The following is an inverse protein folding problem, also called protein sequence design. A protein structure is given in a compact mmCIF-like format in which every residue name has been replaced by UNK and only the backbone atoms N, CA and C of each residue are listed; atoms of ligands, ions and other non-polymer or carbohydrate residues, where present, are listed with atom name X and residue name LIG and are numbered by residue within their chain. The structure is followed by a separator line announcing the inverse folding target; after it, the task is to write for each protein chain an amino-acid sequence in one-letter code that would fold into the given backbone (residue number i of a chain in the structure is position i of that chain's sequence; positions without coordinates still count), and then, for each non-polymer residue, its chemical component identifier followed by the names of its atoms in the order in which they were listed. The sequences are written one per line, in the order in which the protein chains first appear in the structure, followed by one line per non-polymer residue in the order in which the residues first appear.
data_IF_977411260271
#
_entry.id   IF_977411260271
#
_cell.length_a   1.000
_cell.length_b   1.000
_cell.length_c   1.000
_cell.angle_alpha   90.00
_cell.angle_beta   90.00
_cell.angle_gamma   90.00
#
_symmetry.space_group_name_H-M   'P 1'
#
loop_
_entity.id
_entity.type
_entity.pdbx_description
1 polymer ?
#
# COMPACT_ATOMS: atom_id res chain seq x y z
N UNK A 1 2.61 -26.37 20.14
CA UNK A 1 3.76 -25.62 19.17
C UNK A 1 3.59 -24.01 19.53
N UNK A 2 4.36 -23.50 20.31
CA UNK A 2 4.13 -22.03 20.53
C UNK A 2 3.52 -20.97 19.30
N UNK A 3 3.05 -19.76 19.41
CA UNK A 3 2.83 -18.60 19.03
C UNK A 3 4.09 -18.13 17.88
N UNK A 4 5.26 -17.82 18.60
CA UNK A 4 6.07 -17.53 17.72
C UNK A 4 6.41 -18.57 17.06
N UNK A 5 6.89 -20.17 17.26
CA UNK A 5 6.71 -20.88 16.04
C UNK A 5 6.11 -21.42 15.28
N UNK A 6 4.81 -20.96 15.17
CA UNK A 6 3.91 -20.57 14.52
C UNK A 6 3.96 -19.53 13.39
N UNK A 7 4.54 -18.35 13.66
CA UNK A 7 4.89 -16.83 13.07
C UNK A 7 6.15 -17.38 12.24
N UNK A 8 6.79 -18.10 12.63
CA UNK A 8 8.28 -18.58 12.08
C UNK A 8 8.21 -19.42 10.73
N UNK A 9 7.25 -20.41 11.10
CA UNK A 9 6.97 -20.92 10.61
C UNK A 9 6.05 -20.93 9.07
N UNK A 10 5.04 -20.37 9.32
CA UNK A 10 4.31 -19.50 8.50
C UNK A 10 5.01 -17.98 7.55
N UNK A 11 6.31 -17.32 8.20
CA UNK A 11 6.97 -16.55 7.20
C UNK A 11 7.96 -17.44 6.92
N UNK A 12 8.22 -18.10 7.16
CA UNK A 12 9.53 -19.39 6.31
C UNK A 12 8.75 -19.85 5.16
N UNK A 13 7.68 -20.53 5.47
CA UNK A 13 6.67 -20.65 4.36
C UNK A 13 6.09 -19.60 3.47
N UNK A 14 5.54 -18.81 3.92
CA UNK A 14 5.57 -17.05 3.17
C UNK A 14 7.00 -17.18 1.96
N UNK A 15 7.87 -17.07 2.84
CA UNK A 15 9.39 -16.88 2.01
C UNK A 15 9.35 -18.41 0.89
N UNK A 16 9.52 -19.33 1.24
CA UNK A 16 9.35 -20.04 0.38
C UNK A 16 8.63 -20.21 -1.19
N UNK A 17 7.28 -19.98 -0.72
CA UNK A 17 6.19 -19.70 -1.82
C UNK A 17 6.88 -18.46 -2.35
N UNK A 18 7.20 -17.09 -1.87
CA UNK A 18 8.01 -16.53 -2.30
C UNK A 18 8.81 -16.53 -3.55
N UNK A 19 10.19 -17.12 -2.75
CA UNK A 19 11.14 -17.05 -3.97
C UNK A 19 10.80 -18.52 -4.68
N UNK A 20 9.23 -19.53 -4.33
CA UNK A 20 9.49 -19.94 -5.77
C UNK A 20 8.13 -19.21 -7.10
N UNK A 21 7.51 -18.49 -6.57
CA UNK A 21 6.83 -17.46 -7.18
C UNK A 21 7.78 -16.16 -7.86
N UNK A 22 9.31 -16.26 -6.97
CA UNK A 22 10.63 -15.23 -7.67
C UNK A 22 11.06 -15.75 -8.98
N UNK A 23 10.82 -17.27 -9.25
CA UNK A 23 11.07 -17.92 -10.98
C UNK A 23 10.38 -17.58 -11.50
N UNK A 24 9.11 -17.20 -11.43
CA UNK A 24 8.16 -16.97 -12.82
C UNK A 24 7.57 -15.63 -12.84
N UNK A 25 8.36 -14.92 -13.49
CA UNK A 25 8.07 -13.77 -14.19
C UNK A 25 6.61 -13.65 -14.81
N UNK A 26 5.64 -13.55 -14.57
CA UNK A 26 4.10 -13.67 -15.45
C UNK A 26 2.69 -13.31 -14.59
N UNK A 27 2.87 -11.96 -15.41
CA UNK A 27 1.24 -11.63 -15.35
C UNK A 27 -0.20 -12.77 -15.59
N UNK A 28 -1.15 -12.79 -14.98
CA UNK A 28 -1.69 -13.98 -14.97
C UNK A 28 -2.17 -13.53 -17.07
N UNK A 29 -2.71 -14.84 -17.67
CA UNK A 29 -3.35 -14.72 -19.01
C UNK A 29 -4.27 -13.48 -19.31
N UNK A 30 -4.91 -13.14 -18.20
CA UNK A 30 -6.32 -12.07 -18.32
C UNK A 30 -5.30 -10.82 -18.60
N UNK A 31 -4.11 -10.92 -17.55
CA UNK A 31 -3.89 -9.28 -17.04
C UNK A 31 -2.80 -9.22 -18.64
N UNK A 32 -2.03 -10.79 -19.29
CA UNK A 32 -1.32 -10.07 -20.90
C UNK A 32 -2.18 -9.80 -21.56
N UNK A 33 -3.55 -10.48 -22.09
CA UNK A 33 -4.51 -9.56 -22.76
C UNK A 33 -4.58 -8.29 -22.29
N UNK A 34 -5.08 -7.61 -21.38
CA UNK A 34 -5.21 -5.96 -20.83
C UNK A 34 -4.00 -5.53 -21.41
N UNK A 35 -2.76 -5.83 -20.96
CA UNK A 35 -1.42 -5.40 -22.13
C UNK A 35 -1.39 -5.33 -22.76
N UNK A 36 -1.46 -6.61 -23.77
CA UNK A 36 -1.35 -6.40 -25.33
C UNK A 36 -2.17 -5.62 -25.80
N UNK A 37 -4.04 -5.63 -25.30
CA UNK A 37 -4.82 -4.98 -26.02
C UNK A 37 -4.33 -3.34 -25.86
N UNK A 38 -3.72 -2.74 -24.58
CA UNK A 38 -3.25 -1.68 -24.44
C UNK A 38 -1.96 -1.31 -25.51
N UNK A 39 -1.62 -2.05 -25.19
CA UNK A 39 0.01 -1.70 -26.76
C UNK A 39 -0.22 -1.91 -27.90
N UNK A 40 -1.45 -2.82 -28.32
CA UNK A 40 -2.26 -2.53 -29.57
C UNK A 40 -2.49 -1.60 -29.84
N UNK A 41 -3.07 -0.69 -28.80
CA UNK A 41 -3.86 0.82 -29.22
C UNK A 41 -2.98 1.80 -28.78
N UNK A 42 -1.33 1.31 -28.39
CA UNK A 42 -0.70 2.34 -28.08
C UNK A 42 1.14 2.25 -29.30
N UNK A 43 0.94 1.33 -29.98
CA UNK A 43 1.96 0.73 -30.69
C UNK A 43 2.12 1.86 -31.79
N UNK A 44 3.39 2.82 -32.45
CA UNK A 44 3.46 2.98 -33.81
C UNK A 44 3.54 2.02 -34.69
N UNK A 45 2.64 2.34 -35.59
CA UNK A 45 2.13 1.23 -36.87
C UNK A 45 2.54 2.21 -38.06
N UNK A 46 3.14 1.34 -38.90
CA UNK A 46 4.30 2.31 -39.88
C UNK A 46 4.11 1.69 -41.60
N UNK A 47 3.54 2.30 -42.57
CA UNK A 47 3.83 1.98 -43.61
C UNK A 47 4.47 2.50 -44.91
N UNK A 48 5.46 1.83 -44.87
CA UNK A 48 6.89 2.16 -45.80
C UNK A 48 6.79 2.02 -47.25
N UNK A 49 6.89 3.08 -47.97
CA UNK A 49 6.81 2.84 -49.72
C UNK A 49 8.26 2.98 -49.95
N UNK A 50 8.82 2.33 -50.43
CA UNK A 50 10.08 2.47 -50.79
C UNK A 50 10.31 3.36 -52.64
N UNK A 51 11.67 3.45 -53.09
CA UNK A 51 11.54 3.85 -54.07
C UNK A 51 11.67 2.73 -55.22
N UNK A 52 11.93 1.81 -54.43
CA UNK A 52 12.11 0.29 -55.34
C UNK A 52 10.94 -0.30 -55.95
N UNK A 53 9.67 0.43 -54.96
CA UNK A 53 8.31 -0.17 -54.83
C UNK A 53 8.16 -1.02 -53.95
N UNK A 54 9.02 -1.50 -52.86
CA UNK A 54 8.45 -1.98 -51.43
C UNK A 54 7.73 -1.61 -50.69
N UNK A 55 7.05 -2.48 -50.14
CA UNK A 55 5.97 -2.29 -49.17
C UNK A 55 6.18 -2.46 -47.90
N UNK A 56 6.59 -2.01 -46.41
CA UNK A 56 7.38 -2.77 -45.41
C UNK A 56 6.11 -1.95 -44.65
N UNK A 57 5.29 -2.69 -43.91
CA UNK A 57 4.60 -2.19 -43.09
C UNK A 57 4.66 -3.11 -41.25
N UNK A 58 4.80 -2.43 -39.96
CA UNK A 58 4.90 -3.01 -38.85
C UNK A 58 5.19 -2.11 -37.69
N UNK A 59 5.59 -2.07 -36.73
CA UNK A 59 5.49 -1.91 -35.87
C UNK A 59 7.18 -0.74 -35.50
N UNK A 60 7.23 0.72 -35.79
CA UNK A 60 8.18 1.71 -35.81
C UNK A 60 8.99 1.43 -34.33
N UNK A 61 10.18 0.70 -34.04
CA UNK A 61 11.05 0.28 -33.48
C UNK A 61 11.82 1.83 -32.89
N UNK A 62 12.83 1.96 -34.11
CA UNK A 62 13.47 3.09 -33.80
C UNK A 62 13.82 3.58 -35.02
N UNK A 63 14.37 5.19 -35.24
CA UNK A 63 14.61 6.05 -36.34
C UNK A 63 16.07 6.31 -36.21
N UNK A 64 17.21 6.32 -36.85
CA UNK A 64 18.34 6.20 -36.88
C UNK A 64 18.45 7.62 -37.86
N UNK A 65 19.77 8.36 -37.51
CA UNK A 65 19.95 9.28 -38.77
C UNK A 65 19.64 9.38 -40.01
N UNK A 66 19.90 7.49 -40.46
CA UNK A 66 20.06 7.46 -41.79
C UNK A 66 19.22 5.97 -42.46
N UNK A 67 18.75 5.34 -41.09
CA UNK A 67 17.94 3.68 -40.82
C UNK A 67 16.47 4.17 -40.31
N UNK A 68 15.64 3.48 -40.93
CA UNK A 68 14.81 3.32 -40.15
C UNK A 68 14.33 1.51 -39.97
N UNK A 69 14.13 1.76 -38.40
CA UNK A 69 14.05 0.19 -37.75
C UNK A 69 12.30 -0.57 -37.98
N UNK A 70 11.83 -1.22 -38.26
CA UNK A 70 10.80 -1.77 -38.23
C UNK A 70 10.66 -3.16 -38.08
N UNK A 71 9.67 -3.65 -37.35
CA UNK A 71 9.00 -5.24 -36.49
C UNK A 71 8.17 -5.13 -37.13
N UNK A 72 7.67 -6.36 -38.03
CA UNK A 72 6.56 -6.92 -38.29
C UNK A 72 5.81 -8.07 -37.57
N UNK A 73 6.59 -7.89 -36.57
CA UNK A 73 5.65 -8.53 -35.63
C UNK A 73 4.38 -7.70 -35.10
N UNK A 74 3.51 -8.64 -34.03
CA UNK A 74 2.56 -7.59 -33.35
C UNK A 74 2.66 -7.83 -31.94
N UNK A 75 3.65 -8.31 -31.48
CA UNK A 75 3.85 -8.71 -30.07
C UNK A 75 4.81 -7.14 -29.48
N UNK A 76 4.91 -7.49 -28.02
CA UNK A 76 6.03 -6.22 -27.31
C UNK A 76 7.58 -6.77 -27.68
N UNK A 77 8.34 -5.88 -28.49
CA UNK A 77 9.65 -6.15 -28.70
C UNK A 77 10.46 -6.03 -27.44
N UNK A 78 10.32 -6.90 -26.73
CA UNK A 78 11.26 -7.45 -25.36
C UNK A 78 11.88 -8.80 -25.42
N UNK A 79 13.01 -8.92 -25.07
CA UNK A 79 14.06 -10.26 -25.43
C UNK A 79 14.71 -10.15 -26.45
N UNK A 80 15.48 -11.12 -26.45
CA UNK A 80 16.56 -11.40 -27.85
C UNK A 80 15.85 -11.43 -29.25
N UNK A 81 14.87 -12.16 -29.13
CA UNK A 81 14.11 -12.89 -30.26
C UNK A 81 13.73 -11.97 -31.13
N UNK A 82 13.02 -10.15 -31.24
CA UNK A 82 12.15 -9.77 -31.94
C UNK A 82 13.33 -9.14 -33.07
N UNK A 83 14.47 -8.57 -32.61
CA UNK A 83 16.02 -8.64 -33.00
C UNK A 83 16.20 -8.78 -34.80
N UNK A 84 16.09 -10.15 -34.70
CA UNK A 84 16.48 -11.14 -35.67
C UNK A 84 15.45 -10.66 -37.06
N UNK A 85 14.22 -10.21 -36.51
CA UNK A 85 12.83 -9.95 -37.59
C UNK A 85 13.08 -8.59 -37.91
N UNK A 86 13.71 -7.79 -37.54
CA UNK A 86 13.81 -6.39 -37.75
C UNK A 86 14.08 -6.06 -39.17
N UNK A 87 13.31 -5.28 -40.02
CA UNK A 87 13.23 -4.86 -41.50
C UNK A 87 14.01 -3.23 -41.37
N UNK A 88 14.87 -3.29 -41.77
CA UNK A 88 15.86 -2.37 -41.99
C UNK A 88 15.95 -1.03 -43.08
N UNK A 89 15.52 0.19 -43.39
CA UNK A 89 15.22 0.69 -44.37
C UNK A 89 16.04 2.21 -44.10
N UNK A 90 16.63 2.18 -45.54
CA UNK A 90 17.29 3.43 -45.30
C UNK A 90 16.75 4.78 -46.47
N UNK A 91 16.70 5.73 -45.00
CA UNK A 91 15.84 6.99 -45.01
C UNK A 91 16.26 7.54 -46.19
N UNK A 92 16.80 7.41 -46.96
CA UNK A 92 16.80 7.86 -48.79
C UNK A 92 15.94 7.10 -49.61
N UNK A 93 16.11 5.79 -49.49
CA UNK A 93 15.02 4.89 -50.26
C UNK A 93 13.90 5.08 -49.84
N UNK A 94 13.33 5.83 -48.88
CA UNK A 94 11.48 6.24 -48.19
C UNK A 94 11.25 7.16 -49.42
N UNK A 95 10.37 6.76 -50.12
CA UNK A 95 9.38 7.57 -51.10
C UNK A 95 8.29 8.47 -50.21
N UNK A 96 7.54 7.63 -49.03
CA UNK A 96 6.65 8.36 -48.62
C UNK A 96 6.53 7.02 -47.09
N UNK A 97 5.78 7.54 -46.06
CA UNK A 97 5.45 6.88 -44.96
C UNK A 97 4.00 7.15 -44.41
N UNK A 98 2.96 5.86 -44.49
CA UNK A 98 1.87 6.44 -43.88
C UNK A 98 1.96 6.01 -41.98
N UNK A 99 2.23 7.22 -41.40
CA UNK A 99 2.23 7.11 -40.06
C UNK A 99 1.67 7.12 -38.95
N UNK A 100 0.69 6.36 -38.64
CA UNK A 100 -0.76 6.54 -37.34
C UNK A 100 0.26 7.12 -36.44
N UNK A 101 -0.03 8.03 -35.67
CA UNK A 101 0.10 8.69 -34.31
C UNK A 101 -1.04 8.09 -33.32
N UNK A 102 -0.08 7.35 -32.48
CA UNK A 102 -1.03 6.50 -31.35
C UNK A 102 -1.83 5.74 -31.50
N UNK A 103 -1.38 4.20 -32.26
CA UNK A 103 -1.67 2.94 -32.00
C UNK A 103 -1.98 2.42 -33.69
N UNK A 104 -2.22 0.77 -33.61
CA UNK A 104 -2.87 0.39 -34.88
C UNK A 104 -4.13 0.44 -34.79
N UNK A 105 -4.57 1.13 -36.10
CA UNK A 105 -5.62 1.60 -36.26
C UNK A 105 -6.77 0.49 -36.76
N UNK A 106 -6.51 -0.60 -36.33
CA UNK A 106 -8.19 -1.25 -37.01
C UNK A 106 -9.13 -0.68 -36.02
N UNK A 107 -8.98 -0.11 -35.24
CA UNK A 107 -10.08 0.14 -33.82
C UNK A 107 -10.69 1.45 -33.64
N UNK A 108 -10.20 2.57 -34.56
CA UNK A 108 -9.93 4.14 -34.28
C UNK A 108 -9.97 4.61 -35.45
N UNK A 109 -11.12 4.96 -36.33
CA UNK A 109 -11.80 6.32 -37.50
C UNK A 109 -10.94 7.58 -37.50
N UNK A 110 -9.54 7.19 -37.46
CA UNK A 110 -8.74 8.47 -37.78
C UNK A 110 -8.04 8.16 -38.99
N UNK A 111 -7.71 9.19 -40.27
CA UNK A 111 -7.19 9.07 -41.05
C UNK A 111 -5.41 8.93 -41.08
N UNK A 112 -4.67 7.68 -41.26
CA UNK A 112 -3.28 8.21 -41.26
C UNK A 112 -2.62 9.50 -42.02
N UNK A 113 -1.51 9.49 -41.07
CA UNK A 113 -0.89 10.75 -41.79
C UNK A 113 0.04 10.61 -43.03
N UNK A 114 0.10 10.67 -44.33
CA UNK A 114 0.54 10.79 -45.14
C UNK A 114 2.13 11.40 -45.28
N UNK A 115 3.36 10.92 -44.99
CA UNK A 115 5.13 12.03 -45.05
C UNK A 115 5.44 11.37 -45.99
N UNK A 116 5.64 12.40 -46.90
CA UNK A 116 6.31 12.32 -48.18
C UNK A 116 7.87 12.71 -47.65
N UNK A 117 8.80 11.50 -47.87
CA UNK A 117 10.18 12.27 -47.58
C UNK A 117 10.78 12.83 -49.00
N UNK A 118 11.54 14.00 -48.31
CA UNK A 118 12.44 14.56 -49.23
C UNK A 118 13.68 13.90 -49.89
N UNK A 119 13.89 13.54 -51.13
CA UNK A 119 15.10 13.22 -51.52
C UNK A 119 15.71 14.43 -52.56
N UNK A 120 17.09 14.41 -51.98
CA UNK A 120 18.03 13.94 -51.30
C UNK A 120 18.03 14.52 -49.64
N UNK A 121 18.06 14.38 -49.02
CA UNK A 121 18.86 15.14 -47.48
C UNK A 121 17.31 14.59 -46.35
N UNK A 122 16.55 13.57 -46.71
CA UNK A 122 15.45 12.85 -45.66
C UNK A 122 16.23 13.27 -44.30
N UNK A 123 17.32 12.97 -44.22
CA UNK A 123 17.77 12.75 -42.64
C UNK A 123 17.77 13.59 -41.35
N UNK A 124 17.40 14.52 -41.66
CA UNK A 124 17.00 15.94 -40.94
C UNK A 124 15.52 16.70 -41.14
N UNK A 125 14.39 15.70 -42.22
CA UNK A 125 13.13 15.93 -42.47
C UNK A 125 12.35 16.28 -41.63
N UNK A 126 11.19 17.26 -41.51
CA UNK A 126 10.39 17.10 -40.87
C UNK A 126 9.51 16.04 -40.73
N UNK A 127 9.38 14.91 -41.23
CA UNK A 127 8.76 13.42 -41.26
C UNK A 127 9.95 12.74 -40.71
N UNK A 128 10.92 12.70 -41.19
CA UNK A 128 11.97 12.16 -39.91
C UNK A 128 12.02 12.35 -38.87
N UNK A 129 11.85 13.48 -38.39
CA UNK A 129 12.19 13.87 -36.67
C UNK A 129 10.60 13.50 -36.11
N UNK A 130 9.74 13.53 -37.11
CA UNK A 130 8.50 13.15 -36.12
C UNK A 130 8.43 11.28 -36.44
N UNK A 131 9.00 10.53 -37.18
CA UNK A 131 9.22 9.49 -36.88
C UNK A 131 9.77 9.10 -35.82
N UNK A 132 11.56 9.77 -35.89
CA UNK A 132 12.01 9.25 -34.60
C UNK A 132 11.11 9.68 -32.92
N UNK A 133 10.25 10.73 -32.93
CA UNK A 133 9.80 11.02 -31.68
C UNK A 133 8.55 9.82 -31.32
N UNK A 134 7.71 9.33 -32.54
CA UNK A 134 6.89 8.22 -33.18
C UNK A 134 7.54 6.76 -32.16
N UNK A 135 8.81 6.30 -32.32
CA UNK A 135 9.47 5.60 -32.28
C UNK A 135 9.37 4.47 -31.03
N UNK A 136 9.51 3.45 -30.43
CA UNK A 136 8.98 2.41 -29.29
C UNK A 136 10.20 3.17 -28.61
N UNK A 137 11.48 3.08 -28.97
CA UNK A 137 13.00 3.42 -28.60
C UNK A 137 13.41 4.80 -29.26
N UNK A 138 13.08 5.96 -28.42
CA UNK A 138 13.06 7.31 -29.45
C UNK A 138 14.77 7.41 -29.45
N UNK A 139 15.48 7.17 -28.51
CA UNK A 139 17.48 7.60 -28.03
C UNK A 139 18.15 6.35 -28.61
N UNK A 140 17.89 5.65 -28.41
CA UNK A 140 18.57 4.21 -29.04
C UNK A 140 17.87 3.38 -29.65
N UNK A 141 18.16 2.29 -30.35
CA UNK A 141 17.89 0.82 -30.53
C UNK A 141 18.35 0.08 -29.24
N UNK A 142 17.60 -0.17 -28.42
CA UNK A 142 17.68 -0.98 -26.98
C UNK A 142 17.11 -2.37 -27.30
N UNK A 143 17.85 -3.19 -27.14
CA UNK A 143 17.54 -4.88 -27.12
C UNK A 143 17.29 -5.23 -25.63
N UNK A 144 15.90 -4.61 -24.84
CA UNK A 144 16.41 -5.30 -23.51
C UNK A 144 15.77 -6.50 -23.15
N UNK A 145 16.76 -6.97 -22.27
CA UNK A 145 16.97 -8.51 -21.67
C UNK A 145 15.32 -8.77 -21.17
N UNK A 146 14.13 -7.47 -20.64
CA UNK A 146 13.41 -8.08 -20.14
C UNK A 146 12.46 -6.83 -20.04
N UNK A 147 11.09 -6.83 -19.45
CA UNK A 147 10.41 -6.06 -19.67
C UNK A 147 10.35 -4.71 -18.87
N UNK A 148 11.23 -4.90 -17.68
CA UNK A 148 11.23 -4.09 -17.15
C UNK A 148 11.93 -2.65 -17.42
N UNK A 149 13.46 -3.02 -17.91
CA UNK A 149 14.24 -2.23 -18.58
C UNK A 149 13.44 -1.51 -20.00
N UNK A 150 12.53 -2.66 -20.66
CA UNK A 150 11.81 -1.97 -21.76
C UNK A 150 11.10 -0.52 -21.82
N UNK A 151 10.50 -1.13 -20.76
CA UNK A 151 9.38 -0.07 -19.77
C UNK A 151 10.01 1.21 -19.55
N UNK A 152 11.07 1.27 -18.96
CA UNK A 152 11.89 2.23 -18.70
C UNK A 152 12.13 3.18 -18.88
N UNK A 153 12.59 2.78 -20.64
CA UNK A 153 13.09 3.53 -21.61
C UNK A 153 12.44 3.82 -22.52
N UNK A 154 10.88 3.55 -22.79
CA UNK A 154 10.11 3.64 -23.78
C UNK A 154 9.04 4.56 -23.15
N UNK A 155 8.87 5.63 -23.85
CA UNK A 155 7.29 6.30 -23.84
C UNK A 155 6.56 5.90 -24.23
N UNK A 156 5.87 5.00 -25.15
CA UNK A 156 5.04 4.13 -25.43
C UNK A 156 4.64 2.78 -24.68
N UNK A 157 5.39 2.01 -24.18
CA UNK A 157 5.52 1.00 -23.38
C UNK A 157 4.64 1.35 -22.14
N UNK A 158 5.10 2.87 -22.05
CA UNK A 158 4.16 2.93 -20.19
C UNK A 158 2.87 3.55 -20.98
N UNK A 159 2.40 3.89 -22.01
CA UNK A 159 0.93 3.66 -21.92
C UNK A 159 0.27 2.38 -21.81
N UNK A 160 1.11 1.50 -22.32
CA UNK A 160 0.15 0.14 -22.36
C UNK A 160 0.43 -0.09 -20.28
N UNK A 161 1.72 -0.31 -19.82
CA UNK A 161 1.63 -0.60 -18.62
C UNK A 161 1.55 0.94 -17.24
N UNK A 162 0.11 1.26 -17.28
CA UNK A 162 -0.48 2.16 -16.22
C UNK A 162 0.45 2.10 -14.73
N UNK A 163 0.51 3.64 -14.72
CA UNK A 163 1.37 4.01 -13.19
C UNK A 163 0.61 3.64 -12.21
N UNK A 164 0.67 3.05 -11.22
CA UNK A 164 -0.01 2.51 -10.04
C UNK A 164 0.25 3.67 -9.00
N UNK A 165 -0.44 4.53 -8.50
CA UNK A 165 -0.27 5.40 -7.56
C UNK A 165 -1.38 5.26 -6.32
N UNK A 166 -2.46 4.37 -6.29
CA UNK A 166 -3.22 4.56 -5.20
C UNK A 166 -2.81 3.02 -4.16
N UNK A 167 -2.27 2.92 -3.34
CA UNK A 167 -2.29 1.58 -2.53
C UNK A 167 -3.63 1.71 -1.15
N UNK A 168 -3.99 0.36 -1.16
CA UNK A 168 -4.95 0.04 -0.10
C UNK A 168 -4.10 -1.10 0.80
N UNK A 169 -3.96 -0.63 1.68
CA UNK A 169 -3.17 -2.29 3.02
C UNK A 169 -4.23 -2.10 3.76
N UNK A 170 -4.04 -3.42 4.15
CA UNK A 170 -5.11 -4.04 5.15
C UNK A 170 -3.96 -5.15 5.86
N UNK A 171 -4.36 -5.52 7.05
CA UNK A 171 -3.32 -6.05 7.76
C UNK A 171 -3.68 -6.65 9.82
N UNK A 172 -3.19 -6.86 10.10
CA UNK A 172 -3.13 -7.12 11.29
C UNK A 172 -1.93 -6.39 12.66
N UNK A 173 -2.30 -6.10 13.60
CA UNK A 173 -0.75 -5.61 13.98
C UNK A 173 -1.00 -5.94 15.68
N UNK A 174 0.16 -5.83 16.39
CA UNK A 174 0.10 -6.69 18.00
C UNK A 174 1.57 -5.65 18.29
N UNK A 175 1.21 -5.53 19.53
CA UNK A 175 2.47 -4.63 20.23
C UNK A 175 1.82 -4.05 21.84
N UNK A 176 2.58 -3.23 22.46
CA UNK A 176 2.46 -2.90 23.89
C UNK A 176 1.53 -1.34 23.96
N UNK A 177 0.87 -1.18 24.68
CA UNK A 177 0.39 0.54 24.63
C UNK A 177 1.15 0.96 26.59
N UNK A 178 0.93 2.10 26.49
CA UNK A 178 1.11 2.62 28.25
C UNK A 178 0.05 2.43 29.23
N UNK A 179 -1.08 2.96 28.36
CA UNK A 179 -2.71 2.43 28.86
C UNK A 179 -2.93 1.79 29.82
N UNK A 180 -2.67 0.31 29.59
CA UNK A 180 -2.95 -0.71 30.35
C UNK A 180 -1.66 -0.86 31.43
N UNK A 181 -0.78 -0.26 31.97
CA UNK A 181 -0.24 -0.22 32.81
C UNK A 181 -0.67 0.63 34.04
N UNK A 182 -1.65 1.91 33.16
CA UNK A 182 -1.92 3.31 33.87
C UNK A 182 -3.08 2.73 34.80
N UNK A 183 -4.05 1.69 34.10
CA UNK A 183 -4.87 1.21 34.43
C UNK A 183 -4.80 0.90 35.71
N UNK A 184 -4.49 -0.64 35.45
CA UNK A 184 -3.38 -1.28 36.82
C UNK A 184 -2.85 -0.65 37.59
N UNK A 185 -2.76 0.78 37.58
CA UNK A 185 -1.72 0.90 38.54
C UNK A 185 -3.08 2.40 39.59
N UNK A 186 -3.84 2.94 38.37
CA UNK A 186 -5.17 3.45 38.85
C UNK A 186 -5.73 2.42 39.16
N UNK A 187 -6.17 1.65 39.45
CA UNK A 187 -7.05 0.61 40.14
C UNK A 187 -6.25 -0.39 41.46
N UNK A 188 -5.19 -0.27 41.60
CA UNK A 188 -4.52 -0.46 42.53
C UNK A 188 -4.71 0.54 43.96
N UNK A 189 -4.71 1.78 43.51
CA UNK A 189 -4.90 3.60 44.72
C UNK A 189 -6.32 3.11 44.03
N UNK A 190 -7.74 2.60 44.05
CA UNK A 190 -8.64 2.45 44.77
C UNK A 190 -9.52 1.69 45.67
N UNK A 191 -10.34 1.88 46.21
CA UNK A 191 -10.63 1.09 47.47
C UNK A 191 -11.78 -0.39 47.29
N UNK A 192 -11.17 -0.57 45.70
CA UNK A 192 -11.53 -2.08 45.26
C UNK A 192 -10.63 -3.14 45.49
N UNK A 193 -11.03 -4.05 45.71
CA UNK A 193 -10.74 -5.09 45.90
C UNK A 193 -9.21 -5.10 44.94
N UNK A 194 -8.72 -5.63 45.58
CA UNK A 194 -7.15 -6.08 44.56
C UNK A 194 -7.07 -7.14 43.43
N UNK A 195 -6.63 -7.24 42.74
CA UNK A 195 -7.31 -7.73 41.14
C UNK A 195 -5.79 -8.62 40.74
N UNK A 196 -6.48 -10.22 40.93
CA UNK A 196 -5.53 -11.31 40.71
C UNK A 196 -5.38 -11.78 39.10
N UNK A 197 -5.94 -11.26 38.25
CA UNK A 197 -5.64 -11.63 36.76
C UNK A 197 -6.18 -10.07 35.72
N UNK A 198 -5.26 -9.60 35.04
CA UNK A 198 -5.57 -8.70 33.86
C UNK A 198 -5.08 -8.83 32.46
N UNK A 199 -6.06 -8.70 31.51
CA UNK A 199 -5.62 -9.60 30.18
C UNK A 199 -5.67 -7.97 29.17
N UNK A 200 -4.56 -7.63 29.04
CA UNK A 200 -4.72 -6.67 27.55
C UNK A 200 -4.46 -7.38 26.35
N UNK A 201 -5.99 -7.88 25.75
CA UNK A 201 -5.51 -8.30 24.43
C UNK A 201 -5.42 -6.90 23.08
N UNK A 202 -4.24 -7.17 22.32
CA UNK A 202 -3.92 -6.09 21.38
C UNK A 202 -4.08 -6.52 20.26
N UNK A 203 -4.71 -7.46 19.76
CA UNK A 203 -5.08 -8.18 18.74
C UNK A 203 -5.86 -7.44 17.51
N UNK A 204 -5.83 -5.95 17.25
CA UNK A 204 -6.64 -5.05 16.45
C UNK A 204 -6.29 -5.48 14.80
N UNK A 205 -7.39 -5.90 13.97
CA UNK A 205 -7.29 -5.78 12.63
C UNK A 205 -7.18 -4.28 12.39
N UNK A 206 -6.02 -4.30 11.41
CA UNK A 206 -5.98 -3.11 10.50
C UNK A 206 -7.29 -2.82 9.05
N UNK A 207 -8.48 -2.06 9.65
CA UNK A 207 -9.65 -1.41 8.78
C UNK A 207 -8.25 -0.69 8.02
N UNK A 208 -8.50 -0.59 6.57
CA UNK A 208 -7.83 -0.15 5.43
C UNK A 208 -7.34 0.64 5.36
N UNK A 209 -5.71 1.41 5.08
CA UNK A 209 -5.37 2.28 5.03
C UNK A 209 -5.27 2.69 3.61
N UNK A 210 -5.50 3.95 3.41
CA UNK A 210 -5.28 4.35 2.24
C UNK A 210 -4.05 4.97 1.75
N UNK A 211 -3.65 5.16 0.70
CA UNK A 211 -2.54 5.85 0.64
C UNK A 211 -2.51 6.30 -1.02
N UNK A 212 -1.28 7.46 -1.10
CA UNK A 212 -1.35 7.91 -2.10
C UNK A 212 0.30 8.26 -2.90
N UNK A 213 0.93 7.40 -3.58
CA UNK A 213 2.21 7.87 -4.43
C UNK A 213 2.34 9.19 -5.05
N UNK A 214 3.02 9.89 -4.84
CA UNK A 214 3.53 11.36 -5.31
C UNK A 214 4.84 11.01 -5.91
N UNK A 215 4.85 10.95 -7.41
CA UNK A 215 5.77 10.74 -7.80
C UNK A 215 6.49 9.37 -7.41
N UNK A 216 7.46 9.11 -7.41
CA UNK A 216 8.42 7.44 -6.78
C UNK A 216 8.74 7.30 -5.51
N UNK A 217 8.91 7.98 -5.02
CA UNK A 217 9.68 8.60 -3.58
C UNK A 217 8.38 8.89 -2.64
N UNK A 218 7.71 9.37 -2.60
CA UNK A 218 6.95 10.41 -1.40
C UNK A 218 5.45 9.44 -1.46
N UNK A 219 4.80 9.10 -0.22
CA UNK A 219 3.80 8.39 -0.07
C UNK A 219 2.80 9.44 1.11
N UNK A 220 1.68 10.00 0.94
CA UNK A 220 0.83 10.44 1.61
C UNK A 220 -0.37 9.57 1.87
N UNK A 221 -0.92 9.35 3.21
CA UNK A 221 -1.57 8.41 3.24
C UNK A 221 -2.62 8.89 4.50
N UNK A 222 -3.23 7.76 5.05
CA UNK A 222 -4.05 7.56 6.21
C UNK A 222 -5.31 6.83 6.38
N UNK A 223 -5.66 6.66 7.53
CA UNK A 223 -6.31 5.54 7.45
C UNK A 223 -7.98 5.89 7.54
N UNK A 224 -8.55 4.76 6.68
CA UNK A 224 -10.09 5.49 6.16
C UNK A 224 -11.32 5.17 7.32
N UNK A 225 -10.85 4.44 8.03
CA UNK A 225 -11.69 3.74 9.50
C UNK A 225 -10.96 4.51 10.81
N UNK A 226 -11.89 5.39 11.68
CA UNK A 226 -11.97 5.12 12.96
C UNK A 226 -11.12 4.10 13.74
N UNK A 227 -9.77 3.50 13.88
CA UNK A 227 -9.09 2.33 14.67
C UNK A 227 -9.63 2.87 15.97
N UNK A 228 -10.41 1.45 16.48
CA UNK A 228 -10.82 1.39 17.51
C UNK A 228 -9.23 0.66 18.56
N UNK A 229 -8.52 1.22 19.09
CA UNK A 229 -7.28 1.18 20.33
C UNK A 229 -8.53 0.41 21.44
N UNK A 230 -8.55 -0.55 22.01
CA UNK A 230 -9.37 -1.28 23.07
C UNK A 230 -8.63 -1.99 23.83
N UNK A 231 -8.69 -1.52 25.39
CA UNK A 231 -7.88 -2.24 26.44
C UNK A 231 -8.98 -2.36 27.13
N UNK A 232 -8.94 -3.82 27.56
CA UNK A 232 -9.90 -4.36 28.28
C UNK A 232 -9.35 -4.58 29.55
N UNK A 233 -9.74 -4.28 30.87
CA UNK A 233 -9.11 -4.66 32.19
C UNK A 233 -9.82 -5.16 32.88
N UNK A 234 -10.53 -6.52 32.56
CA UNK A 234 -11.25 -7.32 33.41
C UNK A 234 -10.68 -7.82 34.68
N UNK A 235 -11.33 -7.60 36.04
CA UNK A 235 -10.98 -8.22 37.01
C UNK A 235 -12.12 -8.81 37.69
N UNK A 236 -11.99 -10.04 38.79
CA UNK A 236 -12.47 -10.97 39.59
C UNK A 236 -11.69 -10.93 41.16
N UNK A 237 -12.77 -11.13 42.25
CA UNK A 237 -11.86 -10.76 43.69
C UNK A 237 -12.92 -12.22 43.92
N UNK A 238 -12.32 -13.42 44.75
CA UNK A 238 -13.03 -14.62 45.45
C UNK A 238 -12.77 -14.28 47.23
N UNK A 239 -12.74 -13.28 47.86
CA UNK A 239 -12.71 -13.03 49.34
C UNK A 239 -13.09 -11.72 49.79
N UNK A 240 -14.38 -12.56 50.15
CA UNK A 240 -15.69 -11.73 50.81
C UNK A 240 -16.02 -10.80 50.41
N UNK A 241 -17.16 -11.44 49.29
CA UNK A 241 -18.03 -10.90 48.38
C UNK A 241 -17.70 -10.83 47.27
N UNK A 242 -18.34 -11.52 46.11
CA UNK A 242 -17.99 -11.13 45.00
C UNK A 242 -18.17 -10.01 43.89
N UNK A 243 -16.91 -9.10 44.47
CA UNK A 243 -17.12 -8.10 43.84
C UNK A 243 -16.23 -8.03 42.34
N UNK A 244 -17.46 -8.28 41.33
CA UNK A 244 -16.74 -7.88 39.99
C UNK A 244 -16.46 -6.78 39.11
N UNK A 245 -15.82 -6.21 38.80
CA UNK A 245 -15.82 -5.28 37.68
C UNK A 245 -14.81 -4.97 36.72
N UNK A 246 -15.41 -4.41 35.55
CA UNK A 246 -15.09 -4.16 34.44
C UNK A 246 -15.03 -2.87 33.75
N UNK A 247 -13.16 -2.66 33.38
CA UNK A 247 -13.15 -1.20 32.61
C UNK A 247 -12.50 -1.93 31.25
N UNK A 248 -13.28 -1.05 30.94
CA UNK A 248 -12.90 -1.13 29.61
C UNK A 248 -12.24 0.69 28.86
N UNK A 249 -11.28 0.99 28.51
CA UNK A 249 -10.83 1.73 28.09
C UNK A 249 -10.64 1.95 26.30
N UNK A 250 -11.12 2.70 25.39
CA UNK A 250 -11.16 2.32 24.09
C UNK A 250 -10.32 3.93 23.70
N UNK A 251 -9.34 4.12 22.71
CA UNK A 251 -9.18 5.41 21.68
C UNK A 251 -9.12 5.03 20.30
N UNK A 252 -10.25 5.66 20.15
CA UNK A 252 -10.56 5.90 18.90
C UNK A 252 -9.52 7.06 17.94
N UNK A 253 -8.77 6.61 17.00
CA UNK A 253 -7.59 7.42 16.34
C UNK A 253 -7.84 7.41 14.79
N UNK A 254 -7.24 8.33 14.33
CA UNK A 254 -7.16 8.67 12.90
C UNK A 254 -5.78 9.34 12.43
N UNK A 255 -5.20 8.90 11.67
CA UNK A 255 -3.95 8.50 11.43
C UNK A 255 -3.89 9.71 9.72
N UNK A 256 -2.98 10.30 9.86
CA UNK A 256 -2.74 11.29 8.18
C UNK A 256 -1.04 11.13 8.25
N UNK A 257 -0.24 10.50 7.45
CA UNK A 257 0.94 10.22 7.49
C UNK A 257 1.52 10.32 6.06
N UNK A 258 2.90 11.02 6.14
CA UNK A 258 3.75 10.96 5.18
C UNK A 258 4.68 10.19 5.23
N UNK A 259 5.28 9.06 4.13
CA UNK A 259 5.92 8.07 4.39
C UNK A 259 6.88 8.69 2.70
N UNK A 260 8.25 8.29 2.91
CA UNK A 260 9.53 8.13 2.34
C UNK A 260 10.03 6.33 1.79
N UNK A 261 10.02 6.33 0.42
CA UNK A 261 10.72 5.50 0.08
C UNK A 261 12.07 5.38 0.03
N UNK A 262 13.01 4.85 0.92
CA UNK A 262 14.53 4.98 1.11
C UNK A 262 14.81 3.78 0.13
N UNK A 263 14.60 2.74 -0.10
CA UNK A 263 14.64 2.16 -1.10
C UNK A 263 13.77 1.76 -1.88
N UNK A 264 13.41 2.27 -3.25
CA UNK A 264 12.33 2.39 -4.15
C UNK A 264 12.31 1.35 -5.02
N UNK A 265 10.57 0.55 -5.06
CA UNK A 265 10.17 0.73 -6.15
C UNK A 265 10.32 1.41 -7.29
N UNK A 266 10.16 0.90 -8.59
CA UNK A 266 9.91 1.72 -9.45
C UNK A 266 8.04 2.10 -10.52
N UNK A 267 8.12 2.83 -10.73
CA UNK A 267 6.09 2.76 -10.99
C UNK A 267 5.45 1.90 -11.60
N UNK A 268 6.18 0.73 -12.02
CA UNK A 268 5.90 -0.47 -12.76
C UNK A 268 5.82 -2.02 -11.77
N UNK A 269 6.46 -1.30 -10.14
CA UNK A 269 6.48 -2.29 -9.28
C UNK A 269 7.32 -3.76 -10.07
N UNK A 270 8.45 -3.46 -10.52
CA UNK A 270 9.12 -4.37 -11.25
C UNK A 270 10.45 -4.87 -9.77
N UNK A 271 10.37 -3.56 -8.60
CA UNK A 271 11.41 -4.34 -8.14
C UNK A 271 10.59 -5.30 -6.95
N UNK A 272 10.93 -5.96 -6.64
CA UNK A 272 10.40 -6.72 -5.08
C UNK A 272 10.55 -6.22 -4.24
N UNK A 273 11.26 -5.17 -3.71
CA UNK A 273 11.08 -4.64 -2.50
C UNK A 273 11.24 -3.45 -2.10
N UNK A 274 10.86 -2.55 -1.43
CA UNK A 274 10.76 -1.16 -0.67
C UNK A 274 10.37 -0.87 0.68
N UNK A 275 11.47 -0.23 0.44
CA UNK A 275 12.07 0.01 2.42
C UNK A 275 11.14 1.28 2.10
N UNK A 276 10.42 1.71 3.81
CA UNK A 276 9.80 2.95 3.67
C UNK A 276 9.71 3.57 5.26
N UNK A 277 10.07 5.31 5.20
CA UNK A 277 10.49 5.50 6.44
C UNK A 277 9.02 6.76 6.65
N UNK A 278 8.50 6.65 7.85
CA UNK A 278 7.31 8.22 7.30
C UNK A 278 7.11 8.58 9.25
N UNK A 279 6.58 9.94 8.86
CA UNK A 279 5.92 10.45 10.00
C UNK A 279 4.31 10.79 9.96
N UNK A 280 3.77 10.82 10.88
CA UNK A 280 2.26 11.15 11.18
C UNK A 280 1.67 12.06 11.97
N UNK A 281 0.49 12.57 12.05
CA UNK A 281 -0.26 12.77 13.17
C UNK A 281 -1.23 11.78 13.47
N UNK A 282 -1.32 12.31 14.90
CA UNK A 282 -2.44 10.79 15.53
C UNK A 282 -3.19 12.16 16.02
N UNK A 283 -4.62 11.73 15.41
CA UNK A 283 -5.89 12.94 15.97
C UNK A 283 -6.35 11.48 16.78
N UNK A 284 -6.93 11.84 17.85
CA UNK A 284 -7.98 10.80 18.49
C UNK A 284 -8.49 11.28 19.98
N UNK A 285 -9.26 10.09 20.02
CA UNK A 285 -10.74 10.51 21.01
C UNK A 285 -10.61 9.33 22.10
N UNK A 286 -10.05 9.75 23.32
CA UNK A 286 -10.43 8.31 24.80
C UNK A 286 -11.72 8.54 24.98
N UNK A 287 -12.08 6.61 25.35
CA UNK A 287 -13.60 6.60 25.75
C UNK A 287 -12.99 6.09 26.92
N UNK A 288 -13.73 5.68 27.68
CA UNK A 288 -13.63 5.33 28.71
C UNK A 288 -15.61 4.80 29.45
N UNK A 289 -15.40 3.54 29.80
CA UNK A 289 -16.00 2.81 30.23
C UNK A 289 -15.98 2.01 31.70
N UNK A 290 -16.36 2.31 32.87
CA UNK A 290 -16.10 1.66 34.27
C UNK A 290 -17.33 0.99 34.60
N UNK A 291 -17.27 -0.50 34.97
CA UNK A 291 -18.39 -1.10 35.26
C UNK A 291 -18.03 -1.94 36.17
N UNK A 292 -19.42 -1.51 37.17
CA UNK A 292 -19.22 -2.65 38.35
C UNK A 292 -20.02 -3.46 39.24
N UNK A 293 -20.35 -4.76 39.54
CA UNK A 293 -21.42 -5.56 39.89
C UNK A 293 -21.17 -5.79 41.29
N UNK A 294 -21.91 -6.20 42.59
CA UNK A 294 -21.46 -6.61 44.10
C UNK A 294 -22.19 -7.96 43.80
N UNK A 295 -22.12 -9.11 44.54
CA UNK A 295 -22.71 -10.34 44.99
C UNK A 295 -22.81 -10.51 46.13
N UNK A 296 -24.11 -10.56 46.56
CA UNK A 296 -24.53 -10.44 48.06
C UNK A 296 -23.51 -12.07 48.43
N UNK A 297 -23.57 -12.35 49.39
CA UNK A 297 -23.64 -14.13 49.62
C UNK A 297 -24.71 -14.41 50.18
N UNK A 298 -25.79 -13.12 50.92
CA UNK A 298 -26.94 -13.77 51.93
C UNK A 298 -27.97 -13.99 50.31
N UNK A 299 -27.82 -13.13 49.31
CA UNK A 299 -28.95 -13.38 48.46
C UNK A 299 -28.31 -13.36 47.13
N UNK A 300 -27.72 -14.72 46.63
CA UNK A 300 -26.96 -14.68 45.12
C UNK A 300 -27.39 -14.18 43.78
N UNK A 301 -29.47 -14.16 44.19
CA UNK A 301 -30.18 -14.08 43.15
C UNK A 301 -30.16 -12.10 43.11
N UNK A 302 -29.83 -11.56 43.92
CA UNK A 302 -29.39 -10.11 43.71
C UNK A 302 -28.16 -9.36 43.26
N UNK A 303 -28.14 -9.39 42.03
CA UNK A 303 -26.64 -8.40 41.86
C UNK A 303 -27.22 -7.02 41.57
N UNK A 304 -26.33 -6.37 42.53
CA UNK A 304 -26.18 -4.83 42.54
C UNK A 304 -24.59 -4.46 41.52
N UNK A 305 -25.48 -3.27 40.88
CA UNK A 305 -24.21 -2.64 39.90
C UNK A 305 -24.39 -1.40 39.27
N UNK A 306 -23.36 -0.57 39.13
CA UNK A 306 -23.20 0.70 38.77
C UNK A 306 -22.40 0.80 37.40
N UNK A 307 -22.34 1.69 36.64
CA UNK A 307 -21.86 1.89 35.33
C UNK A 307 -21.39 3.36 35.39
N UNK A 308 -20.23 3.95 34.41
CA UNK A 308 -19.53 4.83 34.46
C UNK A 308 -19.61 4.64 33.14
N UNK A 309 -20.32 5.66 32.31
CA UNK A 309 -19.53 6.02 30.77
C UNK A 309 -19.26 7.30 30.83
N UNK A 310 -18.04 7.72 30.15
CA UNK A 310 -17.22 9.10 29.88
C UNK A 310 -17.32 8.70 28.39
N UNK A 311 -17.79 9.47 27.11
CA UNK A 311 -16.87 9.47 25.97
C UNK A 311 -16.44 11.45 26.42
N UNK A 312 -15.27 11.38 25.97
CA UNK A 312 -14.77 12.54 26.34
C UNK A 312 -14.63 13.28 24.75
N UNK A 313 -15.16 14.64 25.01
CA UNK A 313 -15.07 15.02 23.73
C UNK A 313 -13.51 15.95 23.64
N UNK A 314 -12.40 15.82 24.23
CA UNK A 314 -11.67 15.89 24.13
C UNK A 314 -10.80 15.10 22.75
N UNK A 315 -10.11 16.13 22.41
CA UNK A 315 -9.26 15.53 21.17
C UNK A 315 -7.67 15.71 21.79
N UNK A 316 -7.02 14.26 21.96
CA UNK A 316 -5.68 14.06 21.78
C UNK A 316 -5.21 14.41 20.32
N UNK A 317 -3.89 14.89 20.53
CA UNK A 317 -3.23 15.11 19.18
C UNK A 317 -1.71 14.21 19.96
N UNK A 318 -1.54 13.42 18.68
CA UNK A 318 -0.29 12.95 18.42
C UNK A 318 0.90 12.51 17.45
N UNK A 319 2.22 12.25 17.49
CA UNK A 319 2.85 11.52 16.40
C UNK A 319 3.27 10.69 16.24
N UNK A 320 3.08 10.04 15.01
CA UNK A 320 3.47 8.19 14.84
C UNK A 320 4.99 8.62 13.27
N UNK A 321 5.58 7.87 14.05
CA UNK A 321 6.99 7.57 13.67
C UNK A 321 7.01 6.07 12.59
N UNK A 322 6.63 6.04 11.55
CA UNK A 322 6.51 4.80 11.12
C UNK A 322 7.90 4.15 10.17
N UNK A 323 7.91 2.85 10.36
CA UNK A 323 9.46 2.15 9.00
C UNK A 323 8.65 1.07 8.52
N UNK A 324 8.19 1.01 7.34
CA UNK A 324 7.72 -0.39 6.46
C UNK A 324 8.50 -0.85 5.60
N UNK A 325 8.47 -2.35 5.60
CA UNK A 325 9.26 -3.34 3.97
C UNK A 325 7.81 -3.71 3.67
N UNK A 326 8.13 -3.38 2.83
CA UNK A 326 7.15 -4.38 1.33
C UNK A 326 7.90 -5.46 0.53
N UNK A 327 7.57 -6.26 0.32
CA UNK A 327 7.87 -7.39 -1.05
C UNK A 327 6.88 -7.15 -1.60
N UNK A 328 6.91 -7.35 -3.45
CA UNK A 328 5.79 -7.55 -3.92
C UNK A 328 5.71 -8.49 -5.06
N UNK A 329 5.17 -9.37 -4.41
CA UNK A 329 5.22 -11.00 -5.35
C UNK A 329 4.25 -10.93 -6.58
N UNK A 330 3.79 -9.64 -6.60
CA UNK A 330 2.97 -9.21 -7.84
C UNK A 330 3.11 -7.69 -8.30
N UNK A 331 3.70 -7.13 -9.28
CA UNK A 331 3.46 -5.67 -9.81
C UNK A 331 1.85 -5.29 -9.11
N UNK A 332 2.55 -4.75 -8.18
CA UNK A 332 1.35 -4.06 -7.41
C UNK A 332 0.67 -4.62 -6.13
N UNK A 333 1.04 -5.76 -6.08
CA UNK A 333 0.41 -6.56 -4.53
C UNK A 333 1.72 -6.59 -3.48
N UNK A 334 1.62 -6.61 -2.66
CA UNK A 334 2.85 -6.45 -1.44
C UNK A 334 2.39 -7.48 -0.45
N UNK A 335 3.16 -8.30 0.41
CA UNK A 335 2.92 -8.44 1.59
C UNK A 335 3.77 -7.25 2.29
N UNK A 336 3.29 -7.07 3.61
CA UNK A 336 4.05 -5.72 4.39
C UNK A 336 4.52 -5.88 5.67
N UNK A 337 5.40 -5.58 6.26
CA UNK A 337 5.42 -5.58 7.82
C UNK A 337 5.91 -4.34 8.33
N UNK A 338 5.43 -3.96 9.42
CA UNK A 338 5.70 -2.45 9.83
C UNK A 338 6.04 -2.47 11.10
N UNK A 339 6.79 -1.37 11.53
CA UNK A 339 6.95 -0.76 13.17
C UNK A 339 6.41 0.63 13.28
N UNK A 340 5.53 1.00 14.07
CA UNK A 340 4.61 2.12 14.49
C UNK A 340 4.89 2.43 15.67
N UNK A 341 5.56 3.88 16.24
CA UNK A 341 5.71 4.79 17.61
C UNK A 341 4.60 5.39 17.38
N UNK A 342 3.81 5.20 18.02
CA UNK A 342 2.94 6.52 18.62
C UNK A 342 3.15 7.40 20.14
N UNK A 343 3.29 8.79 20.14
CA UNK A 343 3.59 9.28 20.99
C UNK A 343 2.33 10.15 20.86
N UNK A 344 1.86 10.06 22.19
CA UNK A 344 0.43 10.46 21.92
C UNK A 344 0.39 11.32 23.82
N UNK A 345 -0.23 12.21 23.38
CA UNK A 345 -0.13 13.56 24.82
C UNK A 345 -0.88 12.53 25.98
N UNK A 346 -0.38 13.03 27.17
CA UNK A 346 -1.61 12.26 28.49
C UNK A 346 -2.92 13.03 28.34
N UNK A 347 -3.48 12.10 29.04
CA UNK A 347 -4.76 12.46 29.54
C UNK A 347 -5.18 12.45 30.99
N UNK A 348 -5.15 13.32 31.48
CA UNK A 348 -5.17 13.47 32.72
C UNK A 348 -7.14 12.99 32.99
N UNK A 349 -7.60 12.53 34.00
CA UNK A 349 -8.87 12.01 34.09
C UNK A 349 -8.96 12.84 36.03
N UNK A 350 -10.19 13.41 36.01
CA UNK A 350 -9.90 13.95 37.50
C UNK A 350 -10.41 13.01 38.36
N UNK A 351 -10.41 13.38 39.63
CA UNK A 351 -11.14 12.50 40.69
C UNK A 351 -12.64 12.00 40.32
N UNK A 352 -13.11 10.92 40.71
CA UNK A 352 -14.29 10.55 40.40
C UNK A 352 -14.81 9.73 41.57
N UNK A 353 -16.26 10.19 42.63
CA UNK A 353 -16.67 8.92 43.50
C UNK A 353 -17.91 7.99 41.87
N UNK A 354 -17.91 6.75 42.40
CA UNK A 354 -19.14 5.60 41.98
C UNK A 354 -20.47 6.19 42.24
N UNK A 355 -21.45 5.79 41.85
CA UNK A 355 -22.52 6.11 42.36
C UNK A 355 -22.67 4.36 42.73
N UNK A 356 -22.94 3.97 44.36
CA UNK A 356 -23.04 2.96 44.65
C UNK A 356 -24.20 2.82 45.11
N UNK A 357 -24.93 1.40 45.44
CA UNK A 357 -25.92 1.34 45.93
C UNK A 357 -25.91 1.82 47.72
N UNK A 358 -26.75 1.97 48.56
CA UNK A 358 -27.54 2.30 49.60
C UNK A 358 -26.56 1.09 50.79
N UNK A 359 -25.63 1.47 50.76
CA UNK A 359 -24.91 0.67 52.05
C UNK A 359 -23.73 0.10 51.41
N UNK A 360 -22.97 0.40 50.54
CA UNK A 360 -21.45 0.28 49.94
C UNK A 360 -21.21 1.25 50.35
N UNK A 361 -19.90 1.19 50.72
CA UNK A 361 -18.70 2.38 51.27
C UNK A 361 -18.55 2.38 49.55
N UNK A 362 -18.42 3.91 49.37
CA UNK A 362 -18.06 5.09 47.80
C UNK A 362 -16.62 4.44 47.82
N UNK A 363 -16.68 4.41 46.44
CA UNK A 363 -15.64 4.21 45.68
C UNK A 363 -15.12 5.58 44.65
N UNK A 364 -14.22 5.79 45.41
CA UNK A 364 -13.36 6.91 44.98
C UNK A 364 -12.19 6.40 43.77
N UNK A 365 -12.31 7.10 42.57
CA UNK A 365 -11.18 6.45 41.66
C UNK A 365 -10.17 8.07 41.99
N UNK A 366 -9.43 7.73 42.23
CA UNK A 366 -8.11 9.02 42.67
C UNK A 366 -8.09 9.66 40.84
N UNK A 367 -7.31 10.58 41.09
CA UNK A 367 -7.24 11.76 39.85
C UNK A 367 -5.80 10.61 39.18
N UNK A 368 -6.11 10.43 37.80
CA UNK A 368 -4.78 9.45 37.12
C UNK A 368 -4.60 9.95 35.49
N UNK A 369 -3.63 9.73 35.10
CA UNK A 369 -2.98 10.00 33.89
C UNK A 369 -3.20 8.40 32.89
N UNK A 370 -3.35 9.25 31.22
CA UNK A 370 -3.40 7.88 31.09
C UNK A 370 -2.94 8.03 29.74
N UNK A 371 -1.65 7.11 29.28
CA UNK A 371 -0.71 7.22 28.20
C UNK A 371 -1.53 6.42 27.29
N UNK A 372 -1.48 6.90 26.63
CA UNK A 372 -2.57 6.50 24.96
C UNK A 372 -0.51 5.99 23.98
N UNK A 373 0.45 6.12 24.49
CA UNK A 373 1.32 6.06 23.45
C UNK A 373 2.05 4.37 23.35
N UNK A 374 1.91 4.02 21.92
CA UNK A 374 2.28 2.48 21.99
C UNK A 374 3.45 2.52 20.94
N UNK A 375 4.12 1.17 21.20
CA UNK A 375 4.57 0.36 19.77
C UNK A 375 3.94 -0.51 19.05
N UNK A 376 4.07 -0.28 17.96
CA UNK A 376 2.63 -1.39 16.81
C UNK A 376 4.20 -1.95 15.88
N UNK A 377 4.16 -3.40 16.01
CA UNK A 377 4.50 -4.47 14.84
C UNK A 377 3.10 -4.49 13.88
N UNK A 378 3.22 -4.84 12.40
CA UNK A 378 1.90 -4.82 11.62
C UNK A 378 2.54 -5.41 10.61
N UNK A 379 1.70 -6.34 9.81
CA UNK A 379 2.13 -7.46 8.85
C UNK A 379 0.87 -7.29 8.00
N UNK A 380 0.77 -7.51 7.04
CA UNK A 380 -0.71 -7.44 5.82
C UNK A 380 0.00 -7.52 4.65
N UNK A 381 -1.08 -7.39 3.59
CA UNK A 381 -1.28 -7.37 2.10
C UNK A 381 -1.52 -5.80 1.59
N UNK A 382 -0.77 -5.35 0.73
CA UNK A 382 -1.25 -3.72 0.17
C UNK A 382 -1.09 -4.48 -1.52
N UNK A 383 -2.52 -3.34 -2.00
CA UNK A 383 -2.67 -3.41 -3.73
C UNK A 383 -2.81 -2.14 -3.89
N UNK A 384 -1.75 -2.07 -4.96
CA UNK A 384 -1.48 -0.74 -5.75
C UNK A 384 -2.54 -0.97 -7.17
N UNK A 385 -2.91 0.21 -7.38
CA UNK A 385 -3.85 0.79 -8.64
C UNK A 385 -3.36 2.08 -9.48
#
# INVERSE_FOLDING_TARGET
MNLRTKALLFLALMMHVAEASAQQTGFSPEMWTVIEERWRESQPVIVVYTSSGEVIAGQQIHASSDSLFIYPGDGLPVGTQWVGELKIVGVNDIDSVLFQEGGNKLLRDKKADVMVFPSPNARYSKPHVQLRNGSVYKDSLLDPPDLEVAISQSKVMRKAFRRKRVRYSLGVNFGSDVITNDIKSMLQGTSLPKSYESYGGHINGEFLDLSFRVKDRLILGGSLFTRTSYTNVYTYTYDEGDVYYDLDVSYREHKVYAEYAIVKTDRFFSRKFEVLAGAGLLIGQPEWRFFFSYYSYEDPENIEGGYLYYNYEDILLGAQIKGAFHYYFFPGLSLWTAIDFNLVQPFVISERELDVPDGVSPITIPQHELGFSSVRFKLGLSIYF
#
